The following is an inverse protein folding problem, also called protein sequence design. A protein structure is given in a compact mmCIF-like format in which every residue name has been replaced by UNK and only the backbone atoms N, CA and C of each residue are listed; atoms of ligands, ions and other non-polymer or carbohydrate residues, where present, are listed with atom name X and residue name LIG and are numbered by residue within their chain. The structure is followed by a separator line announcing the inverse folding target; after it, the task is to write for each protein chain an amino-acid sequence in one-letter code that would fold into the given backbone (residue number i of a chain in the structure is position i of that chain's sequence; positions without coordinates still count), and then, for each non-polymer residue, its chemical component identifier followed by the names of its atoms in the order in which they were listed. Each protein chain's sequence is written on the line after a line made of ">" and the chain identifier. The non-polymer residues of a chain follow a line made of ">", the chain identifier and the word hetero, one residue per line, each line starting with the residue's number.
data_IF_434047703740
#
_entry.id   IF_434047703740
#
_cell.length_a   1.000
_cell.length_b   1.000
_cell.length_c   1.000
_cell.angle_alpha   90.00
_cell.angle_beta   90.00
_cell.angle_gamma   90.00
#
_symmetry.space_group_name_H-M   'P 1'
#
loop_
_entity.id
_entity.type
_entity.pdbx_description
1 polymer ?
#
# COMPACT_ATOMS: atom_id res chain seq x y z
N UNK A 1 26.34 27.83 43.30
CA UNK A 1 25.52 28.63 44.47
C UNK A 1 24.50 27.49 44.55
N UNK A 2 24.54 26.82 45.68
CA UNK A 2 23.44 26.00 46.31
C UNK A 2 22.37 26.61 46.79
N UNK A 3 20.98 26.21 46.91
CA UNK A 3 20.03 26.30 48.11
C UNK A 3 18.49 26.40 47.30
N UNK A 4 17.26 26.43 47.67
CA UNK A 4 16.96 25.31 49.15
C UNK A 4 15.31 24.99 48.16
N UNK A 5 15.64 23.54 48.90
CA UNK A 5 14.04 23.51 49.17
C UNK A 5 13.39 23.81 50.39
N UNK A 6 12.05 23.88 50.75
CA UNK A 6 11.47 24.15 51.64
C UNK A 6 9.91 23.59 51.33
N UNK A 7 9.39 22.73 51.84
CA UNK A 7 8.36 21.69 52.30
C UNK A 7 7.06 23.10 53.67
N UNK A 8 5.94 23.27 52.99
CA UNK A 8 4.86 23.63 54.06
C UNK A 8 3.20 23.15 53.76
N UNK A 9 2.66 22.24 54.18
CA UNK A 9 1.39 21.63 53.87
C UNK A 9 0.73 22.75 55.19
N UNK A 10 -0.32 22.29 55.49
CA UNK A 10 -1.82 22.26 54.96
C UNK A 10 -3.09 23.42 55.86
N UNK A 11 -4.29 23.88 55.03
CA UNK A 11 -5.22 24.48 55.47
C UNK A 11 -6.46 23.35 55.90
N UNK A 12 -7.43 22.70 56.60
CA UNK A 12 -8.23 22.00 56.56
C UNK A 12 -9.74 23.71 56.97
N UNK A 13 -11.02 22.81 56.27
CA UNK A 13 -11.69 23.22 56.45
C UNK A 13 -12.95 22.43 56.70
N UNK A 14 -13.83 21.92 57.35
CA UNK A 14 -14.52 21.39 57.67
C UNK A 14 -16.19 21.22 57.09
N UNK A 15 -16.86 20.44 56.40
CA UNK A 15 -18.12 20.52 56.97
C UNK A 15 -18.49 18.96 56.75
N UNK A 16 -19.39 18.12 57.83
CA UNK A 16 -20.46 17.73 58.36
C UNK A 16 -21.30 16.50 57.53
N UNK A 17 -21.35 15.22 58.94
CA UNK A 17 -21.82 14.01 58.44
C UNK A 17 -23.55 14.13 58.01
N UNK A 18 -23.66 13.52 57.60
CA UNK A 18 -25.20 12.86 57.42
C UNK A 18 -25.30 11.04 57.41
N UNK A 19 -25.94 10.75 57.96
CA UNK A 19 -25.69 8.60 58.23
C UNK A 19 -27.39 8.74 57.78
N UNK A 20 -27.15 7.34 56.81
CA UNK A 20 -28.10 6.22 57.21
C UNK A 20 -28.78 5.56 56.24
N UNK A 21 -28.18 4.00 56.25
CA UNK A 21 -29.06 3.08 56.09
C UNK A 21 -29.77 2.38 55.12
N UNK A 22 -29.44 1.35 54.27
CA UNK A 22 -30.58 0.82 53.35
C UNK A 22 -29.75 -0.28 52.38
N UNK A 23 -29.89 -1.72 53.10
CA UNK A 23 -29.29 -2.94 52.63
C UNK A 23 -30.42 -3.01 51.12
N UNK A 24 -30.16 -3.94 50.22
CA UNK A 24 -31.06 -4.07 49.13
C UNK A 24 -30.32 -4.19 48.12
N UNK A 25 -30.30 -5.95 48.07
CA UNK A 25 -29.59 -6.72 46.73
C UNK A 25 -31.07 -6.36 45.39
N UNK A 26 -30.75 -6.04 44.59
CA UNK A 26 -31.34 -6.25 43.46
C UNK A 26 -30.68 -5.62 42.00
N UNK A 27 -30.05 -6.60 41.01
CA UNK A 27 -30.48 -6.29 40.10
C UNK A 27 -29.25 -5.39 38.60
N UNK A 28 -28.55 -5.94 38.39
CA UNK A 28 -28.06 -5.77 37.29
C UNK A 28 -29.23 -5.49 36.26
N UNK A 29 -29.15 -4.39 35.50
CA UNK A 29 -29.84 -4.15 34.50
C UNK A 29 -29.22 -3.11 33.30
N UNK A 30 -28.80 -3.83 32.22
CA UNK A 30 -28.99 -3.36 30.83
C UNK A 30 -28.53 -2.29 30.80
N UNK A 31 -27.29 -1.52 30.18
CA UNK A 31 -27.08 -0.45 29.77
C UNK A 31 -26.03 -1.29 28.05
N UNK A 32 -27.19 -1.73 27.86
CA UNK A 32 -26.79 -1.71 26.11
C UNK A 32 -26.87 -0.53 25.56
N UNK A 33 -25.72 -0.43 25.07
CA UNK A 33 -25.10 0.38 23.52
C UNK A 33 -24.30 0.30 22.98
N UNK A 34 -24.32 -0.80 22.12
CA UNK A 34 -24.35 -1.25 20.75
C UNK A 34 -25.21 -0.20 19.59
N UNK A 35 -24.45 1.04 19.77
CA UNK A 35 -24.30 1.72 18.86
C UNK A 35 -23.64 0.90 17.38
N UNK A 36 -24.59 0.23 16.90
CA UNK A 36 -24.51 -0.41 15.71
C UNK A 36 -24.40 0.47 14.70
N UNK A 37 -23.43 1.11 13.99
CA UNK A 37 -23.67 2.36 12.57
C UNK A 37 -24.09 0.52 11.58
N UNK A 38 -24.88 0.64 12.05
CA UNK A 38 -25.75 0.30 10.34
C UNK A 38 -25.72 1.00 9.22
N UNK A 39 -24.19 0.43 8.95
CA UNK A 39 -23.98 0.69 7.53
C UNK A 39 -24.83 -0.09 6.09
N UNK A 40 -25.63 1.10 6.22
CA UNK A 40 -26.69 0.95 4.69
C UNK A 40 -25.94 0.76 3.11
N UNK A 41 -26.30 -0.19 2.81
CA UNK A 41 -26.10 -0.44 1.72
C UNK A 41 -25.08 -2.29 1.83
N UNK A 42 -25.87 -2.91 0.65
CA UNK A 42 -24.93 -3.88 -0.04
C UNK A 42 -24.00 -3.83 -0.74
N UNK A 43 -22.86 -3.59 -0.28
CA UNK A 43 -21.30 -3.03 -1.12
C UNK A 43 -20.88 -4.43 -0.26
N UNK A 44 -19.55 -4.45 -0.93
CA UNK A 44 -18.61 -5.29 -1.06
C UNK A 44 -17.60 -5.24 0.39
N UNK A 45 -17.16 -6.30 1.28
CA UNK A 45 -17.11 -5.60 2.46
C UNK A 45 -15.26 -4.99 1.64
N UNK A 46 -15.10 -3.94 3.03
CA UNK A 46 -13.65 -3.30 3.05
C UNK A 46 -12.64 -3.96 2.57
N UNK A 47 -11.79 -4.03 1.59
CA UNK A 47 -10.40 -4.48 1.58
C UNK A 47 -9.15 -3.48 1.82
N UNK A 48 -7.81 -3.78 2.22
CA UNK A 48 -6.73 -3.32 2.10
C UNK A 48 -6.43 -2.89 0.43
N UNK A 49 -5.74 -2.01 0.65
CA UNK A 49 -4.97 -1.47 -0.77
C UNK A 49 -3.33 -0.97 -0.44
N UNK A 50 -2.92 -0.61 -1.19
CA UNK A 50 -1.85 -0.18 -1.25
C UNK A 50 -1.35 0.77 -2.56
N UNK A 51 -0.83 1.96 -2.04
CA UNK A 51 -0.90 3.27 -3.51
C UNK A 51 0.76 3.94 -3.51
N UNK A 52 1.51 3.95 -4.48
CA UNK A 52 3.06 4.44 -4.37
C UNK A 52 2.59 5.50 -5.43
N UNK A 53 2.75 6.77 -4.70
CA UNK A 53 2.54 8.02 -5.06
C UNK A 53 3.93 8.61 -5.91
N UNK A 54 4.51 9.73 -6.07
CA UNK A 54 5.52 10.72 -6.18
C UNK A 54 4.58 11.84 -6.30
N UNK A 55 5.14 12.53 -5.41
CA UNK A 55 5.02 13.51 -4.59
C UNK A 55 6.03 14.94 -5.03
N UNK A 56 6.11 16.22 -5.45
CA UNK A 56 6.62 17.22 -5.31
C UNK A 56 7.16 17.26 -4.10
N UNK A 57 8.49 17.80 -3.80
CA UNK A 57 8.83 18.17 -2.75
C UNK A 57 8.46 19.35 -2.10
N UNK A 58 7.26 20.08 -1.90
CA UNK A 58 7.03 21.22 -1.57
C UNK A 58 5.81 21.01 -0.51
N UNK A 59 5.55 22.00 1.13
CA UNK A 59 4.75 22.42 2.15
C UNK A 59 3.39 21.93 1.32
N UNK A 60 2.79 20.85 1.97
CA UNK A 60 1.50 20.57 1.91
C UNK A 60 1.16 19.55 0.81
N UNK A 61 2.29 18.85 -0.19
CA UNK A 61 1.79 17.99 -1.06
C UNK A 61 1.15 16.71 -0.55
N UNK A 62 1.56 16.48 0.52
CA UNK A 62 1.31 15.45 1.50
C UNK A 62 -0.47 15.31 1.64
N UNK A 63 -0.68 16.19 1.93
CA UNK A 63 -2.22 16.76 2.62
C UNK A 63 -3.12 16.64 1.21
N UNK A 64 -2.52 17.74 0.20
CA UNK A 64 -2.93 17.28 -1.28
C UNK A 64 -3.05 16.34 -2.32
N UNK A 65 -2.61 15.45 -1.70
CA UNK A 65 -2.62 13.83 -2.18
C UNK A 65 -3.43 13.12 -1.20
N UNK A 66 -3.75 13.29 0.31
CA UNK A 66 -4.48 12.57 0.84
C UNK A 66 -6.13 12.78 0.62
N UNK A 67 -6.17 14.52 0.50
CA UNK A 67 -7.90 14.45 0.28
C UNK A 67 -9.04 14.09 -0.78
N UNK A 68 -8.22 13.68 -2.27
CA UNK A 68 -9.25 12.96 -2.94
C UNK A 68 -9.17 11.34 -2.05
N UNK A 69 -8.07 10.57 -1.42
CA UNK A 69 -8.91 9.60 -0.94
C UNK A 69 -9.72 9.78 0.60
N UNK A 70 -9.74 10.46 0.88
CA UNK A 70 -10.58 10.97 2.09
C UNK A 70 -12.34 10.66 1.39
N UNK A 71 -12.24 12.00 0.44
CA UNK A 71 -13.18 12.39 -0.24
C UNK A 71 -14.26 11.16 -0.96
N UNK A 72 -13.54 10.15 -1.49
CA UNK A 72 -13.78 8.95 -1.56
C UNK A 72 -13.93 7.80 -0.99
N UNK A 73 -14.24 8.06 0.22
CA UNK A 73 -14.23 7.62 1.38
C UNK A 73 -13.12 5.76 1.09
N UNK A 74 -12.23 6.10 1.11
CA UNK A 74 -11.10 5.54 1.80
C UNK A 74 -10.44 5.91 2.77
N UNK A 75 -10.46 4.66 3.93
CA UNK A 75 -10.14 4.98 5.21
C UNK A 75 -8.16 4.20 5.34
N UNK A 76 -7.25 5.68 6.05
CA UNK A 76 -6.02 5.51 5.78
C UNK A 76 -5.99 4.31 6.60
N UNK A 77 -4.91 3.82 6.61
CA UNK A 77 -4.18 2.59 7.79
C UNK A 77 -3.39 2.78 7.63
N UNK A 78 -2.04 3.15 6.86
CA UNK A 78 -0.50 3.47 6.88
C UNK A 78 -0.27 4.19 5.91
N UNK A 79 1.18 5.33 6.40
CA UNK A 79 1.84 5.97 5.38
C UNK A 79 3.10 6.21 5.59
N UNK A 80 3.62 5.38 4.71
CA UNK A 80 5.12 5.57 4.60
C UNK A 80 6.07 5.89 3.53
N UNK A 81 7.13 6.97 3.53
CA UNK A 81 7.83 7.83 3.38
C UNK A 81 9.59 7.04 3.80
N UNK A 82 10.13 7.38 2.47
CA UNK A 82 12.05 7.18 2.96
C UNK A 82 12.85 8.55 2.41
N UNK A 83 13.05 8.97 3.89
CA UNK A 83 14.04 9.98 4.21
C UNK A 83 15.38 9.93 3.18
N UNK A 84 15.18 10.46 1.94
CA UNK A 84 16.28 10.86 1.00
C UNK A 84 16.24 10.39 -0.47
N UNK A 85 15.19 9.81 -0.14
CA UNK A 85 15.28 8.63 -1.52
C UNK A 85 14.23 9.75 -2.60
N UNK A 86 15.11 10.55 -3.63
CA UNK A 86 14.26 11.20 -4.50
C UNK A 86 13.95 10.21 -5.85
N UNK A 87 13.00 10.19 -6.10
CA UNK A 87 13.05 9.64 -7.93
C UNK A 87 14.32 10.59 -9.17
N UNK A 88 14.22 10.10 -10.04
CA UNK A 88 14.74 10.82 -11.20
C UNK A 88 13.90 12.02 -11.51
N UNK A 89 12.83 12.09 -11.39
CA UNK A 89 12.25 13.30 -11.88
C UNK A 89 12.57 14.59 -10.48
N UNK A 90 12.86 14.16 -9.05
CA UNK A 90 13.15 14.81 -7.97
C UNK A 90 11.84 14.61 -7.41
N UNK A 91 11.11 13.66 -7.32
CA UNK A 91 9.65 13.70 -6.20
C UNK A 91 10.26 12.73 -5.13
N UNK A 92 9.42 12.90 -3.93
CA UNK A 92 9.21 12.01 -3.08
C UNK A 92 8.40 11.13 -3.44
N UNK A 93 8.42 9.73 -3.32
CA UNK A 93 7.68 8.49 -3.44
C UNK A 93 7.61 7.86 -1.78
N UNK A 94 6.16 8.02 -2.18
CA UNK A 94 5.12 8.20 -1.14
C UNK A 94 4.52 6.58 -0.84
N UNK A 95 4.39 5.55 0.01
CA UNK A 95 3.17 4.49 0.47
C UNK A 95 2.18 4.90 1.02
N UNK A 96 1.43 4.38 0.55
CA UNK A 96 -0.06 4.77 1.41
C UNK A 96 -0.82 3.27 1.18
N UNK A 97 -1.19 2.56 2.30
CA UNK A 97 -2.20 1.80 2.77
C UNK A 97 -3.53 2.06 3.03
N UNK A 98 -4.34 1.78 2.37
CA UNK A 98 -6.04 2.45 2.46
C UNK A 98 -6.84 1.32 2.70
N UNK A 99 -7.95 1.43 3.36
CA UNK A 99 -8.93 0.39 3.02
C UNK A 99 -10.40 0.69 2.64
N UNK A 100 -10.75 -0.11 1.70
CA UNK A 100 -12.18 0.86 0.89
C UNK A 100 -12.92 0.07 0.34
N UNK A 101 -14.00 -0.29 -0.16
CA UNK A 101 -15.13 -1.09 -1.05
C UNK A 101 -14.09 -0.94 -2.34
N UNK A 102 -14.13 -2.57 -2.78
CA UNK A 102 -13.35 -2.55 -4.14
C UNK A 102 -13.90 -1.92 -5.40
N UNK A 103 -15.35 -1.45 -5.54
CA UNK A 103 -15.69 -0.69 -6.53
C UNK A 103 -15.43 1.05 -6.27
N UNK A 104 -14.69 1.61 -5.01
CA UNK A 104 -14.55 2.43 -4.74
C UNK A 104 -12.80 2.66 -4.96
N UNK A 105 -12.51 1.64 -5.23
CA UNK A 105 -10.98 1.96 -5.27
C UNK A 105 -10.22 2.81 -6.30
N UNK A 106 -11.17 2.12 -7.79
CA UNK A 106 -10.75 2.50 -8.89
C UNK A 106 -11.32 4.25 -9.07
N UNK A 107 -12.50 4.86 -8.48
CA UNK A 107 -12.63 6.12 -8.12
C UNK A 107 -11.54 6.95 -7.26
N UNK A 108 -11.01 6.44 -6.00
CA UNK A 108 -9.75 7.09 -5.51
C UNK A 108 -8.86 7.14 -6.55
N UNK A 109 -8.21 6.05 -6.93
CA UNK A 109 -7.10 6.18 -8.14
C UNK A 109 -7.24 7.48 -9.09
N UNK A 110 -8.49 7.47 -9.90
CA UNK A 110 -8.67 8.66 -11.03
C UNK A 110 -8.93 10.14 -9.93
N UNK A 111 -9.13 10.10 -9.14
CA UNK A 111 -9.53 11.31 -8.29
C UNK A 111 -7.90 11.90 -7.84
N UNK A 112 -7.01 10.14 -7.51
CA UNK A 112 -5.86 10.82 -7.39
C UNK A 112 -4.86 11.27 -8.72
N UNK A 113 -5.36 10.98 -10.03
CA UNK A 113 -4.76 11.41 -10.75
C UNK A 113 -5.36 12.70 -11.28
N UNK A 114 -6.84 13.11 -11.41
CA UNK A 114 -6.76 14.31 -11.40
C UNK A 114 -6.35 15.50 -10.61
N UNK A 115 -6.57 14.96 -9.36
CA UNK A 115 -5.57 16.16 -8.59
C UNK A 115 -4.22 16.38 -9.16
N UNK A 116 -3.75 15.42 -10.08
CA UNK A 116 -2.10 16.12 -10.43
C UNK A 116 -1.23 14.81 -9.62
N UNK A 117 -1.31 14.35 -8.85
CA UNK A 117 -0.89 13.36 -7.70
C UNK A 117 -0.38 12.18 -8.99
N UNK A 118 1.17 12.00 -9.28
CA UNK A 118 1.22 10.73 -10.16
C UNK A 118 1.45 9.45 -8.68
N UNK A 119 0.62 8.61 -9.49
CA UNK A 119 0.08 7.02 -9.32
C UNK A 119 1.46 5.99 -9.81
N UNK A 120 2.08 5.77 -8.87
CA UNK A 120 2.69 4.80 -9.74
C UNK A 120 2.34 3.38 -9.52
N UNK A 121 1.78 2.89 -8.68
CA UNK A 121 1.15 1.54 -8.41
C UNK A 121 -0.03 2.00 -7.60
N UNK A 122 -1.81 1.12 -7.56
CA UNK A 122 -2.27 1.21 -7.04
C UNK A 122 -3.40 -0.24 -6.95
N UNK A 123 -3.27 -0.83 -6.11
CA UNK A 123 -3.77 -2.30 -5.64
C UNK A 123 -3.79 -2.93 -4.37
N UNK A 124 -4.80 -3.72 -4.15
CA UNK A 124 -4.27 -4.93 -3.06
C UNK A 124 -3.05 -5.78 -3.44
N UNK A 125 -2.17 -5.79 -2.66
CA UNK A 125 -1.31 -6.78 -2.42
C UNK A 125 -2.01 -7.99 -1.98
N UNK A 126 -2.81 -8.53 -2.94
CA UNK A 126 -3.61 -10.10 -2.95
C UNK A 126 -2.73 -10.82 -2.43
N UNK A 127 -2.28 -11.06 -1.26
CA UNK A 127 -1.08 -11.96 -0.52
C UNK A 127 -0.20 -12.61 -1.29
N UNK A 128 0.25 -12.26 -2.69
CA UNK A 128 0.87 -12.63 -3.64
C UNK A 128 1.91 -13.60 -3.38
N UNK A 129 2.18 -14.92 -3.71
CA UNK A 129 3.55 -15.48 -4.45
C UNK A 129 4.68 -14.16 -5.07
N UNK A 130 5.67 -13.99 -4.40
CA UNK A 130 6.61 -13.04 -5.14
C UNK A 130 7.60 -14.11 -5.83
N UNK A 131 7.36 -14.19 -6.97
CA UNK A 131 9.06 -14.23 -7.90
C UNK A 131 9.54 -13.52 -8.59
N UNK A 132 10.87 -13.74 -8.21
CA UNK A 132 12.46 -12.94 -9.44
C UNK A 132 12.39 -13.54 -10.53
N UNK A 133 12.29 -13.05 -11.71
CA UNK A 133 12.94 -13.49 -13.22
C UNK A 133 13.73 -12.95 -13.43
N UNK A 134 14.55 -12.89 -14.05
CA UNK A 134 15.98 -12.19 -15.54
C UNK A 134 15.46 -12.73 -16.65
N UNK A 135 15.47 -11.27 -17.40
CA UNK A 135 15.11 -11.23 -18.63
C UNK A 135 16.57 -10.82 -19.76
N UNK A 136 16.72 -11.21 -20.19
CA UNK A 136 18.19 -11.27 -21.01
C UNK A 136 18.23 -11.51 -22.40
N UNK A 137 18.57 -10.08 -23.13
CA UNK A 137 18.46 -9.92 -24.22
C UNK A 137 18.00 -8.47 -24.93
N UNK A 138 17.79 -8.39 -26.08
CA UNK A 138 17.04 -6.94 -26.73
C UNK A 138 16.11 -6.03 -26.01
N UNK A 139 16.50 -6.02 -24.48
CA UNK A 139 15.10 -5.86 -24.00
C UNK A 139 14.87 -3.85 -24.30
N UNK A 140 15.63 -3.47 -24.56
CA UNK A 140 15.61 -1.73 -25.23
C UNK A 140 15.07 -1.28 -26.74
N UNK A 141 15.86 -1.94 -27.42
CA UNK A 141 14.94 -2.48 -29.15
C UNK A 141 13.53 -3.08 -29.33
N UNK A 142 13.43 -4.11 -28.18
CA UNK A 142 12.11 -4.91 -28.01
C UNK A 142 11.08 -4.26 -27.22
N UNK A 143 11.15 -2.96 -27.04
CA UNK A 143 10.28 -1.94 -26.39
C UNK A 143 10.16 -2.82 -24.85
N UNK A 144 10.27 -2.79 -24.13
CA UNK A 144 10.29 -3.37 -22.28
C UNK A 144 8.96 -2.64 -21.60
N UNK A 145 8.68 -1.47 -22.13
CA UNK A 145 7.01 -0.76 -21.31
C UNK A 145 6.25 -2.01 -22.27
N UNK A 146 5.80 -2.26 -23.71
CA UNK A 146 5.12 -3.14 -24.36
C UNK A 146 5.63 -4.45 -23.45
N UNK A 147 6.47 -5.22 -23.49
CA UNK A 147 6.54 -6.25 -22.38
C UNK A 147 6.21 -6.17 -21.00
N UNK A 148 6.21 -5.07 -20.00
CA UNK A 148 5.75 -5.34 -19.30
C UNK A 148 4.08 -4.93 -19.14
N UNK A 149 3.85 -4.35 -19.76
CA UNK A 149 2.14 -3.81 -19.81
C UNK A 149 1.43 -5.52 -20.22
N UNK A 150 2.07 -5.82 -21.24
CA UNK A 150 1.52 -7.28 -21.43
C UNK A 150 1.77 -8.16 -20.31
N UNK A 151 2.89 -8.18 -19.83
CA UNK A 151 2.65 -9.10 -18.43
C UNK A 151 1.48 -8.61 -17.61
N UNK A 152 1.30 -7.46 -16.83
CA UNK A 152 0.29 -6.97 -15.90
C UNK A 152 -1.07 -7.37 -17.24
N UNK A 153 -1.23 -7.18 -18.03
CA UNK A 153 -2.26 -7.60 -18.96
C UNK A 153 -2.53 -9.19 -19.00
N UNK A 154 -1.58 -9.76 -18.99
CA UNK A 154 -1.95 -11.32 -19.64
C UNK A 154 -2.13 -12.29 -18.43
N UNK A 155 -1.09 -12.08 -17.40
CA UNK A 155 -1.13 -12.54 -16.19
C UNK A 155 -1.98 -11.75 -15.29
N UNK A 156 -2.59 -12.67 -13.72
CA UNK A 156 -3.26 -12.30 -12.61
C UNK A 156 -1.75 -11.69 -11.51
N UNK A 157 -0.71 -10.87 -12.67
CA UNK A 157 0.48 -10.86 -11.65
C UNK A 157 0.82 -9.36 -12.19
N UNK A 158 1.44 -8.52 -11.24
CA UNK A 158 1.69 -7.37 -11.01
C UNK A 158 3.33 -7.11 -11.16
N UNK A 159 3.79 -6.28 -11.76
CA UNK A 159 5.10 -5.49 -11.91
C UNK A 159 5.44 -5.05 -10.40
N UNK A 160 6.30 -5.66 -9.30
CA UNK A 160 6.47 -5.14 -7.90
C UNK A 160 7.99 -3.82 -8.06
N UNK A 161 8.52 -4.47 -8.92
CA UNK A 161 10.42 -4.00 -9.06
C UNK A 161 10.65 -4.43 -10.33
N UNK A 162 11.67 -3.38 -11.06
CA UNK A 162 12.40 -3.51 -11.95
C UNK A 162 13.64 -3.13 -12.11
N UNK A 163 14.76 -3.79 -12.17
CA UNK A 163 16.25 -2.98 -12.43
C UNK A 163 16.71 -3.51 -13.73
N UNK A 164 16.98 -2.41 -15.10
CA UNK A 164 17.56 -2.70 -16.02
C UNK A 164 18.97 -2.49 -15.92
N UNK A 165 19.74 -3.28 -16.15
CA UNK A 165 21.08 -3.25 -16.83
C UNK A 165 21.48 -3.27 -18.34
N UNK A 166 22.02 -2.95 -18.51
CA UNK A 166 22.87 -2.37 -20.10
C UNK A 166 24.24 -1.89 -20.08
N UNK A 167 24.85 -2.73 -19.77
CA UNK A 167 26.18 -2.51 -19.34
C UNK A 167 27.40 -1.59 -20.59
N UNK A 168 26.67 -2.24 -21.93
CA UNK A 168 27.60 -1.78 -23.18
C UNK A 168 26.57 -0.77 -23.93
N UNK A 169 25.41 -0.01 -23.37
CA UNK A 169 24.57 0.83 -23.95
C UNK A 169 22.89 0.18 -24.22
N UNK A 170 22.47 1.00 -25.86
CA UNK A 170 21.01 0.39 -25.91
C UNK A 170 21.08 -0.38 -26.75
N UNK A 171 22.23 -0.94 -27.48
CA UNK A 171 22.69 -1.57 -28.81
C UNK A 171 22.99 -3.04 -28.74
N UNK A 172 23.41 -3.31 -27.29
CA UNK A 172 23.75 -4.64 -26.76
C UNK A 172 22.79 -5.33 -26.18
N UNK A 173 22.98 -6.51 -26.03
CA UNK A 173 22.43 -7.62 -25.09
C UNK A 173 22.57 -6.86 -24.21
N UNK A 174 20.81 -6.24 -23.42
CA UNK A 174 20.95 -6.05 -22.05
C UNK A 174 20.11 -7.08 -21.01
N UNK A 175 20.01 -6.51 -19.60
CA UNK A 175 19.36 -7.85 -18.99
C UNK A 175 18.40 -6.65 -18.27
N UNK A 176 17.34 -7.26 -17.32
CA UNK A 176 16.42 -6.59 -16.66
C UNK A 176 15.93 -7.79 -15.26
N UNK A 177 16.20 -7.20 -14.23
CA UNK A 177 15.65 -8.37 -12.91
C UNK A 177 14.55 -7.48 -13.10
N UNK A 178 13.08 -8.52 -12.65
CA UNK A 178 11.68 -8.60 -12.57
C UNK A 178 11.22 -9.29 -11.46
N UNK A 179 10.32 -8.67 -10.57
CA UNK A 179 9.66 -8.88 -9.44
C UNK A 179 8.44 -8.87 -9.65
N UNK A 180 8.13 -9.95 -9.96
CA UNK A 180 6.40 -10.04 -10.10
C UNK A 180 5.34 -10.68 -8.66
N UNK A 181 4.50 -9.90 -8.13
CA UNK A 181 3.46 -10.28 -7.51
C UNK A 181 2.11 -10.93 -7.85
N UNK A 182 2.29 -12.67 -7.95
CA UNK A 182 1.02 -13.13 -8.99
C UNK A 182 -0.08 -13.45 -7.60
N UNK A 183 -0.91 -13.14 -7.90
CA UNK A 183 -2.22 -13.88 -6.96
C UNK A 183 -1.67 -15.44 -6.66
N UNK A 184 -2.14 -15.91 -5.12
CA UNK A 184 -1.85 -17.02 -4.70
C UNK A 184 -2.24 -18.10 -5.71
N UNK A 185 -1.70 -19.34 -5.95
CA UNK A 185 -1.85 -20.35 -7.50
C UNK A 185 -2.11 -19.65 -8.27
N UNK A 186 -1.37 -18.74 -8.98
CA UNK A 186 -1.49 -17.99 -10.01
C UNK A 186 -0.13 -17.77 -10.60
N UNK A 187 0.99 -18.08 -10.28
CA UNK A 187 2.98 -17.85 -9.92
C UNK A 187 3.07 -18.62 -11.42
N UNK A 188 2.60 -19.82 -11.65
CA UNK A 188 2.77 -20.84 -12.86
C UNK A 188 2.21 -20.28 -14.47
N UNK A 189 0.56 -19.84 -13.73
CA UNK A 189 0.43 -18.97 -15.15
C UNK A 189 1.00 -17.97 -15.42
N UNK A 190 1.22 -16.87 -14.40
CA UNK A 190 2.11 -15.91 -14.19
C UNK A 190 3.73 -16.10 -15.61
N UNK A 191 4.74 -16.55 -14.81
CA UNK A 191 5.48 -17.64 -15.30
C UNK A 191 5.44 -18.09 -16.77
N UNK A 192 4.13 -19.04 -17.22
CA UNK A 192 4.02 -19.07 -18.33
C UNK A 192 3.70 -18.01 -19.50
N UNK A 193 2.67 -16.95 -18.89
CA UNK A 193 2.57 -15.77 -19.96
C UNK A 193 3.62 -14.94 -20.32
N UNK A 194 4.95 -14.97 -19.10
CA UNK A 194 6.13 -14.04 -19.05
C UNK A 194 6.81 -14.94 -20.23
N UNK A 195 7.16 -16.33 -20.65
CA UNK A 195 7.96 -17.14 -20.99
C UNK A 195 7.25 -17.27 -22.70
N UNK A 196 5.97 -17.32 -23.05
CA UNK A 196 5.27 -16.47 -24.26
C UNK A 196 5.49 -15.44 -24.94
N UNK A 197 5.67 -13.91 -24.04
CA UNK A 197 6.15 -13.05 -24.59
C UNK A 197 7.35 -12.90 -24.83
N UNK A 198 8.26 -13.49 -23.75
CA UNK A 198 9.56 -13.14 -24.02
C UNK A 198 10.46 -14.35 -25.25
N UNK A 199 9.51 -15.28 -25.21
CA UNK A 199 10.16 -16.22 -26.85
C UNK A 199 9.23 -15.79 -27.83
N UNK A 200 8.20 -14.86 -27.89
CA UNK A 200 7.39 -13.99 -29.07
C UNK A 200 9.11 -12.62 -29.43
N UNK A 201 9.50 -12.24 -28.94
CA UNK A 201 10.56 -10.91 -28.32
C UNK A 201 11.80 -12.04 -28.42
N UNK A 202 12.07 -13.17 -28.44
CA UNK A 202 13.75 -13.93 -28.98
C UNK A 202 14.31 -13.35 -27.28
N UNK A 203 13.90 -13.11 -26.18
CA UNK A 203 14.39 -12.79 -24.79
C UNK A 203 14.25 -14.38 -23.85
N UNK A 204 15.72 -14.15 -23.44
CA UNK A 204 15.96 -15.14 -22.50
C UNK A 204 15.32 -15.09 -21.04
N UNK A 205 14.44 -15.82 -20.45
CA UNK A 205 14.15 -16.09 -18.89
C UNK A 205 14.66 -17.04 -18.04
N UNK A 206 15.16 -16.57 -17.26
CA UNK A 206 15.72 -17.00 -15.74
C UNK A 206 14.59 -17.08 -14.84
N UNK A 207 14.04 -17.88 -14.72
CA UNK A 207 12.97 -18.50 -13.33
C UNK A 207 13.76 -18.91 -12.44
N UNK A 208 12.84 -18.29 -11.10
CA UNK A 208 13.09 -19.49 -10.15
C UNK A 208 12.47 -20.99 -10.11
N UNK A 209 12.60 -22.02 -9.53
CA UNK A 209 12.64 -22.92 -9.39
C UNK A 209 11.54 -23.39 -8.64
N UNK A 210 9.98 -23.44 -9.14
CA UNK A 210 9.16 -23.58 -8.29
C UNK A 210 8.62 -24.94 -8.10
N UNK A 211 8.25 -25.73 -6.96
CA UNK A 211 8.11 -26.95 -6.45
C UNK A 211 7.00 -27.58 -7.38
N UNK A 212 6.41 -27.02 -8.30
CA UNK A 212 5.71 -27.46 -9.44
C UNK A 212 6.70 -28.13 -10.35
N UNK A 213 7.41 -27.71 -10.95
CA UNK A 213 8.26 -28.05 -11.55
C UNK A 213 9.47 -29.09 -11.48
N UNK A 214 9.25 -30.35 -10.98
CA UNK A 214 10.03 -31.72 -10.50
C UNK A 214 8.47 -32.71 -10.95
#
# INVERSE_FOLDING_TARGET
>A
MRRRETTAEPRVADNTVGTAHGGGTMSAQNLDGEGDAETDGGGEMPKPHTVRLELVDEPGQLLAALQPIAENGGNLLSIFHERGNLTPRGHIPVEVDLECPPDRFEGIVDALRDAGVNVIRAGAEHFGEEVTLILVGDLVDSDLSDTLYRIEESADATVTDVSLSAPSGTKETSSARLRLAARSGQTTAALAAVRDIAAEKELHVVEPLTEESA
#
